data_IF_022456696174
#
_entry.id   IF_022456696174
#
_cell.length_a   1.000
_cell.length_b   1.000
_cell.length_c   1.000
_cell.angle_alpha   90.00
_cell.angle_beta   90.00
_cell.angle_gamma   90.00
#
_symmetry.space_group_name_H-M   'P 1'
#
loop_
_entity.id
_entity.type
_entity.pdbx_description
1 polymer ?
#
# COMPACT_ATOMS: atom_id res chain seq x y z
N UNK A 1 10.12 -20.09 3.26
CA UNK A 1 9.55 -19.01 3.51
C UNK A 1 8.30 -18.87 3.93
N UNK A 2 7.75 -17.81 4.57
CA UNK A 2 5.90 -17.94 5.05
C UNK A 2 5.76 -17.41 3.94
N UNK A 3 4.37 -17.83 3.63
CA UNK A 3 3.98 -17.05 2.08
C UNK A 3 3.38 -15.75 2.72
N UNK A 4 3.47 -14.81 1.99
CA UNK A 4 2.79 -13.12 2.67
C UNK A 4 1.38 -13.29 1.95
N UNK A 5 0.65 -12.97 2.69
CA UNK A 5 -0.88 -13.10 2.35
C UNK A 5 -1.69 -12.43 1.80
N UNK A 6 -1.15 -12.17 0.29
CA UNK A 6 -1.36 -11.21 -0.42
C UNK A 6 -2.64 -10.49 -0.38
N UNK A 7 -3.81 -11.65 -0.55
CA UNK A 7 -5.45 -11.22 -0.73
C UNK A 7 -5.45 -10.58 1.24
N UNK A 8 -4.98 -11.06 1.76
CA UNK A 8 -5.61 -10.68 3.17
C UNK A 8 -5.02 -9.37 3.56
N UNK A 9 -3.66 -9.16 2.87
CA UNK A 9 -3.44 -7.40 3.02
C UNK A 9 -4.30 -6.60 1.96
N UNK A 10 -4.71 -7.38 0.82
CA UNK A 10 -5.42 -6.09 0.38
C UNK A 10 -7.01 -6.11 0.75
N UNK A 11 -7.41 -6.85 1.15
CA UNK A 11 -8.49 -6.76 2.03
C UNK A 11 -8.26 -5.84 3.26
N UNK A 12 -7.39 -6.15 4.02
CA UNK A 12 -7.43 -4.96 5.17
C UNK A 12 -6.82 -3.85 4.54
N UNK A 13 -5.90 -3.31 3.56
CA UNK A 13 -6.26 -1.95 3.28
C UNK A 13 -7.01 -1.19 2.65
N UNK A 14 -8.50 -2.43 2.08
CA UNK A 14 -9.52 -1.68 1.64
C UNK A 14 -10.34 -1.89 2.56
N UNK A 15 -10.55 -2.24 3.41
CA UNK A 15 -11.27 -1.87 4.99
C UNK A 15 -10.35 -0.69 5.66
N UNK A 16 -9.15 -0.18 5.48
CA UNK A 16 -8.61 0.96 6.17
C UNK A 16 -8.90 2.33 5.40
N UNK A 17 -9.19 1.96 3.98
CA UNK A 17 -9.20 3.06 3.11
C UNK A 17 -10.77 3.39 3.69
N UNK A 18 -11.62 2.08 3.71
CA UNK A 18 -13.23 2.60 3.69
C UNK A 18 -13.50 3.27 5.41
N UNK A 19 -12.85 2.66 6.33
CA UNK A 19 -12.56 3.62 7.55
C UNK A 19 -12.81 4.64 7.63
N UNK A 20 -11.51 5.64 6.77
CA UNK A 20 -10.13 6.64 6.42
C UNK A 20 -11.70 7.68 6.07
N UNK A 21 -12.64 7.22 4.91
CA UNK A 21 -13.12 7.98 4.27
C UNK A 21 -14.37 8.01 4.67
N UNK A 22 -14.70 7.46 5.91
CA UNK A 22 -15.92 8.05 6.39
C UNK A 22 -15.84 8.01 7.56
N UNK A 23 -14.73 8.52 8.14
CA UNK A 23 -14.39 9.46 9.21
C UNK A 23 -13.23 10.51 9.05
N UNK A 24 -13.53 11.39 7.74
CA UNK A 24 -13.20 12.19 7.59
C UNK A 24 -13.53 13.38 8.22
N UNK A 25 -12.88 14.67 8.59
CA UNK A 25 -13.30 15.45 9.38
C UNK A 25 -14.27 15.23 11.04
N UNK A 26 -14.48 13.98 11.23
CA UNK A 26 -15.55 13.85 12.88
C UNK A 26 -14.17 12.70 13.47
N UNK A 27 -13.14 12.43 12.98
CA UNK A 27 -12.05 11.89 13.99
C UNK A 27 -12.03 12.04 15.31
N UNK A 28 -11.54 10.65 16.55
CA UNK A 28 -10.52 11.64 17.19
C UNK A 28 -9.52 10.85 17.86
N UNK A 29 -8.91 11.15 18.71
CA UNK A 29 -7.14 10.78 18.52
C UNK A 29 -6.99 8.67 18.56
N UNK A 30 -7.96 8.22 19.39
CA UNK A 30 -7.91 6.81 19.37
C UNK A 30 -8.23 6.17 17.66
N UNK A 31 -9.21 6.91 17.17
CA UNK A 31 -9.35 6.53 15.64
C UNK A 31 -8.04 6.83 14.61
N UNK A 32 -7.40 8.17 15.09
CA UNK A 32 -6.49 8.66 14.33
C UNK A 32 -4.79 7.79 14.65
N UNK A 33 -4.96 7.65 15.78
CA UNK A 33 -3.74 6.27 16.40
C UNK A 33 -4.06 4.62 15.42
N UNK A 34 -5.02 4.30 15.57
CA UNK A 34 -5.43 3.20 14.88
C UNK A 34 -5.29 3.06 13.22
N UNK A 35 -5.68 4.06 12.77
CA UNK A 35 -5.95 4.36 11.27
C UNK A 35 -3.85 4.46 10.88
N UNK A 36 -3.52 5.73 11.77
CA UNK A 36 -1.69 5.54 11.42
C UNK A 36 -1.06 4.71 11.52
N UNK A 37 -1.24 3.64 12.49
CA UNK A 37 -0.60 2.64 12.82
C UNK A 37 -0.59 1.23 11.42
N UNK A 38 -2.30 1.05 11.13
CA UNK A 38 -2.64 0.32 10.27
C UNK A 38 -1.77 0.45 8.45
N UNK A 39 -1.70 2.13 8.46
CA UNK A 39 -0.94 2.88 7.14
C UNK A 39 0.13 2.80 6.98
N UNK A 40 1.14 2.45 8.40
CA UNK A 40 2.29 2.50 8.62
C UNK A 40 2.17 1.76 8.07
N UNK A 41 1.96 0.26 8.86
CA UNK A 41 2.35 -0.98 8.56
C UNK A 41 1.54 -1.63 7.25
N UNK A 42 1.09 -0.51 6.14
CA UNK A 42 0.39 -1.44 4.78
C UNK A 42 1.51 -0.49 4.25
N UNK A 43 2.47 0.61 4.54
CA UNK A 43 3.34 1.24 3.53
C UNK A 43 4.40 0.30 3.75
N UNK A 44 4.89 -0.43 5.06
CA UNK A 44 5.99 -1.64 4.94
C UNK A 44 5.64 -2.91 3.95
N UNK A 45 4.44 -3.05 4.05
CA UNK A 45 4.31 -4.10 3.00
C UNK A 45 4.10 -3.84 1.64
N UNK A 46 3.41 -2.79 1.27
CA UNK A 46 3.36 -1.96 -0.65
C UNK A 46 5.11 -1.79 -0.94
N UNK A 47 5.77 -1.60 0.40
CA UNK A 47 7.43 -1.38 0.05
C UNK A 47 7.87 -3.21 -0.34
N UNK A 48 7.97 -3.49 0.09
CA UNK A 48 8.14 -5.16 -0.07
C UNK A 48 7.91 -5.67 -1.51
N UNK A 49 6.54 -5.13 -1.57
CA UNK A 49 5.67 -6.19 -2.81
C UNK A 49 6.71 -5.25 -3.81
N UNK A 50 6.60 -3.83 -3.80
CA UNK A 50 7.50 -3.13 -5.24
C UNK A 50 8.76 -3.41 -5.48
N UNK A 51 9.70 -4.40 -4.13
CA UNK A 51 10.98 -5.04 -4.40
C UNK A 51 11.07 -5.96 -4.76
N UNK A 52 9.91 -6.86 -4.96
CA UNK A 52 9.43 -8.18 -5.51
C UNK A 52 9.46 -7.98 -6.87
N UNK A 53 8.71 -6.51 -7.31
CA UNK A 53 8.02 -6.81 -8.61
C UNK A 53 9.15 -6.28 -9.23
N UNK A 54 10.35 -5.04 -8.49
CA UNK A 54 11.27 -4.70 -9.30
C UNK A 54 12.42 -6.45 -9.01
N UNK A 55 12.82 -6.92 -8.88
CA UNK A 55 13.61 -7.96 -9.10
C UNK A 55 13.06 -8.54 -10.11
N UNK A 56 11.43 -8.97 -10.25
CA UNK A 56 11.00 -9.62 -11.43
C UNK A 56 11.15 -8.95 -13.05
N UNK A 57 11.45 -7.47 -13.12
CA UNK A 57 12.15 -6.53 -14.17
C UNK A 57 13.49 -7.30 -14.23
N UNK A 58 14.74 -7.77 -13.61
CA UNK A 58 16.02 -8.11 -13.83
C UNK A 58 16.13 -8.56 -15.56
N UNK A 59 17.14 -8.17 -16.05
CA UNK A 59 17.41 -8.33 -17.74
C UNK A 59 17.27 -9.20 -18.03
N UNK A 60 17.31 -10.77 -17.85
CA UNK A 60 17.40 -11.84 -18.44
C UNK A 60 15.46 -12.51 -18.76
N UNK A 61 14.77 -11.55 -18.42
CA UNK A 61 13.55 -12.15 -19.05
C UNK A 61 13.08 -12.11 -21.05
N UNK A 62 13.48 -12.82 -20.85
CA UNK A 62 13.42 -12.69 -22.61
C UNK A 62 11.92 -12.58 -23.34
N UNK A 63 10.97 -12.03 -22.44
CA UNK A 63 9.37 -11.78 -22.86
C UNK A 63 8.90 -10.19 -22.99
N UNK A 64 9.19 -9.61 -24.24
CA UNK A 64 8.87 -8.51 -23.86
C UNK A 64 7.79 -8.19 -23.26
N UNK A 65 6.34 -9.11 -23.53
CA UNK A 65 4.94 -8.69 -22.74
C UNK A 65 4.96 -9.08 -20.98
N UNK A 66 5.91 -10.20 -20.57
CA UNK A 66 5.46 -9.95 -19.17
C UNK A 66 6.19 -8.92 -18.51
N UNK A 67 7.43 -8.24 -18.71
CA UNK A 67 7.65 -7.27 -18.49
C UNK A 67 7.00 -5.56 -18.77
N UNK A 68 6.32 -5.71 -19.28
CA UNK A 68 4.95 -4.72 -19.50
C UNK A 68 3.54 -4.90 -18.12
N UNK A 69 3.74 -6.11 -17.96
CA UNK A 69 2.84 -6.52 -17.03
C UNK A 69 3.25 -6.33 -16.18
N UNK A 70 4.43 -6.23 -15.65
CA UNK A 70 5.32 -6.21 -14.11
C UNK A 70 5.68 -4.55 -14.11
N UNK A 71 5.68 -4.18 -15.13
CA UNK A 71 5.64 -2.64 -15.36
C UNK A 71 4.35 -1.71 -15.10
N UNK A 72 3.41 -2.23 -14.98
CA UNK A 72 1.74 -2.02 -14.89
C UNK A 72 1.79 -2.23 -13.50
N UNK A 73 2.11 -3.24 -12.97
CA UNK A 73 1.98 -3.53 -11.04
C UNK A 73 2.76 -2.90 -10.55
N UNK A 74 4.10 -2.36 -11.18
CA UNK A 74 5.04 -1.35 -10.81
C UNK A 74 4.05 0.32 -10.24
N UNK A 75 3.85 0.47 -11.53
CA UNK A 75 2.86 1.84 -11.34
C UNK A 75 1.50 1.70 -10.34
N UNK A 76 0.70 0.86 -10.49
CA UNK A 76 0.05 0.73 -9.32
C UNK A 76 0.15 0.71 -8.10
N UNK A 77 1.45 0.02 -7.21
CA UNK A 77 1.99 -0.21 -6.21
C UNK A 77 2.78 1.24 -5.56
N UNK A 78 2.96 1.88 -6.35
CA UNK A 78 3.75 2.85 -6.41
C UNK A 78 2.46 4.36 -6.16
N UNK A 79 1.41 4.06 -6.93
CA UNK A 79 0.37 4.56 -6.65
C UNK A 79 -0.31 4.76 -5.65
N UNK A 80 -0.47 3.50 -5.15
CA UNK A 80 -0.91 3.09 -3.61
C UNK A 80 -0.21 3.54 -2.52
N UNK A 81 1.68 3.24 -2.59
CA UNK A 81 2.32 3.49 -2.09
C UNK A 81 1.99 5.53 -1.65
N UNK A 82 1.57 5.63 -2.43
CA UNK A 82 1.55 7.56 -2.54
C UNK A 82 0.41 8.16 -1.80
N UNK A 83 -0.76 7.06 -2.09
CA UNK A 83 -2.20 7.48 -1.79
C UNK A 83 -2.01 7.14 0.14
N UNK A 84 -0.93 5.80 0.41
CA UNK A 84 -0.75 5.16 1.71
C UNK A 84 -0.23 6.78 2.38
N UNK A 85 0.78 7.32 1.98
CA UNK A 85 1.75 8.23 2.49
C UNK A 85 0.76 9.96 2.64
N UNK A 86 -0.27 10.28 1.40
CA UNK A 86 -1.09 11.07 1.79
C UNK A 86 -1.68 10.65 2.87
N UNK A 87 -2.51 9.71 3.20
CA UNK A 87 -3.20 9.53 4.37
C UNK A 87 -2.86 9.57 5.60
N UNK A 88 -1.51 9.31 5.75
CA UNK A 88 -0.12 9.38 6.95
C UNK A 88 -0.54 10.82 7.12
N UNK A 89 0.03 11.64 6.22
CA UNK A 89 0.55 13.14 6.05
C UNK A 89 -0.91 13.65 6.71
N UNK A 90 -2.12 13.45 6.13
CA UNK A 90 -3.44 14.20 6.25
C UNK A 90 -4.07 13.66 8.00
N UNK A 91 -3.49 12.64 8.20
CA UNK A 91 -4.21 12.18 9.61
C UNK A 91 -3.02 12.37 10.82
N UNK A 92 -1.69 12.62 10.50
CA UNK A 92 -0.90 13.40 10.98
C UNK A 92 -1.17 14.90 11.24
N UNK A 93 -1.89 15.90 10.76
CA UNK A 93 -2.33 17.04 10.69
C UNK A 93 -3.44 16.78 11.17
N UNK A 94 -4.01 16.05 12.30
CA UNK A 94 -5.36 15.84 13.09
C UNK A 94 -4.86 16.12 15.03
N UNK A 95 -3.41 15.18 14.92
CA UNK A 95 -2.57 15.03 16.29
C UNK A 95 -1.95 16.81 16.44
#
# INVERSE_FOLDING_TARGET
>A
MESFGWTAFFEELENVFSLCQSQIGIANEGFVDYVTQKLELSLQNVKKIQEVLEIAIEPETELEEEEVVVRKYLDLISTLQSCIIWLLSYWDAYL
#
